data_IF_979658029935
#
_entry.id   IF_979658029935
#
_cell.length_a   1.000
_cell.length_b   1.000
_cell.length_c   1.000
_cell.angle_alpha   90.00
_cell.angle_beta   90.00
_cell.angle_gamma   90.00
#
_symmetry.space_group_name_H-M   'P 1'
#
loop_
_entity.id
_entity.type
_entity.pdbx_description
1 polymer ?
#
# COMPACT_ATOMS: atom_id res chain seq x y z
N UNK A 1 -0.04 -3.48 15.97
CA UNK A 1 0.49 -4.85 14.81
C UNK A 1 1.88 -4.44 14.54
N UNK A 2 2.55 -3.53 13.90
CA UNK A 2 3.63 -3.53 13.72
C UNK A 2 4.76 -3.87 14.63
N UNK A 3 4.65 -3.42 15.51
CA UNK A 3 5.40 -3.76 17.20
C UNK A 3 5.19 -5.46 17.66
N UNK A 4 4.24 -5.96 16.84
CA UNK A 4 4.11 -7.49 17.10
C UNK A 4 4.71 -8.38 16.28
N UNK A 5 5.00 -8.05 14.73
CA UNK A 5 5.40 -8.53 13.79
C UNK A 5 7.47 -8.68 13.61
N UNK A 6 8.01 -7.26 14.38
CA UNK A 6 9.02 -7.47 14.26
C UNK A 6 9.95 -8.42 14.77
N UNK A 7 9.69 -8.97 15.48
CA UNK A 7 10.02 -10.34 16.40
C UNK A 7 10.37 -11.03 16.27
N UNK A 8 8.77 -11.76 14.73
CA UNK A 8 8.64 -12.83 14.09
C UNK A 8 9.34 -12.75 13.21
N UNK A 9 9.80 -11.09 11.93
CA UNK A 9 10.44 -11.48 10.83
C UNK A 9 12.13 -11.99 11.53
N UNK A 10 12.92 -11.39 12.56
CA UNK A 10 13.90 -11.43 13.26
C UNK A 10 14.06 -13.41 13.85
N UNK A 11 12.63 -14.02 13.71
CA UNK A 11 12.88 -15.33 14.07
C UNK A 11 12.97 -16.40 12.60
N UNK A 12 12.18 -15.89 11.93
CA UNK A 12 12.04 -16.34 10.32
C UNK A 12 12.73 -16.22 9.39
N UNK A 13 13.86 -15.31 9.70
CA UNK A 13 15.17 -14.68 8.71
C UNK A 13 16.18 -16.00 9.46
N UNK A 14 16.54 -16.10 10.06
CA UNK A 14 17.29 -16.82 10.95
C UNK A 14 17.09 -18.15 10.87
N UNK A 15 15.75 -18.99 10.29
CA UNK A 15 15.58 -20.43 10.01
C UNK A 15 15.34 -20.41 8.60
N UNK A 16 15.67 -19.92 7.92
CA UNK A 16 15.62 -19.81 6.15
C UNK A 16 14.46 -20.39 5.73
N UNK A 17 13.43 -19.89 6.43
CA UNK A 17 11.95 -20.69 6.16
C UNK A 17 11.46 -19.71 4.82
N UNK A 18 11.37 -20.32 3.85
CA UNK A 18 10.23 -19.29 2.91
C UNK A 18 9.18 -20.04 2.56
N UNK A 19 7.93 -19.49 2.83
CA UNK A 19 7.58 -18.19 1.78
C UNK A 19 7.66 -17.09 3.98
N UNK A 20 7.49 -17.45 4.48
CA UNK A 20 7.49 -16.64 5.82
C UNK A 20 7.66 -15.53 5.77
N UNK A 21 9.39 -14.73 5.78
CA UNK A 21 9.83 -13.62 5.49
C UNK A 21 8.70 -12.57 4.69
N UNK A 22 8.79 -13.24 3.76
CA UNK A 22 8.32 -12.25 2.47
C UNK A 22 6.37 -12.21 2.50
N UNK A 23 5.91 -12.94 3.42
CA UNK A 23 4.51 -13.11 3.38
C UNK A 23 4.47 -11.56 4.81
N UNK A 24 5.42 -11.82 5.87
CA UNK A 24 5.07 -11.04 6.91
C UNK A 24 5.68 -9.61 6.41
N UNK A 25 6.27 -9.40 5.31
CA UNK A 25 7.21 -7.62 5.01
C UNK A 25 5.94 -7.62 4.18
N UNK A 26 4.95 -8.58 3.16
CA UNK A 26 4.37 -8.28 2.65
C UNK A 26 2.85 -7.10 3.42
N UNK A 27 2.81 -8.16 4.44
CA UNK A 27 1.83 -7.61 4.99
C UNK A 27 1.80 -6.20 5.97
N UNK A 28 3.57 -5.58 6.39
CA UNK A 28 3.60 -4.84 6.72
C UNK A 28 3.33 -3.65 5.93
N UNK A 29 4.10 -4.41 4.86
CA UNK A 29 3.43 -2.79 3.45
C UNK A 29 2.21 -3.24 2.71
N UNK A 30 1.38 -3.95 3.15
CA UNK A 30 0.01 -3.66 2.88
C UNK A 30 -0.90 -2.22 4.27
N UNK A 31 0.12 -2.90 5.50
CA UNK A 31 -0.74 -1.87 6.61
C UNK A 31 -0.27 -0.22 6.32
N UNK A 32 0.86 -0.26 5.98
CA UNK A 32 1.79 1.23 5.54
C UNK A 32 0.73 1.96 4.41
N UNK A 33 0.47 1.15 3.14
CA UNK A 33 -0.19 1.41 2.22
C UNK A 33 -1.52 1.57 2.39
N UNK A 34 -2.09 1.18 3.27
CA UNK A 34 -3.92 1.24 3.53
C UNK A 34 -3.71 2.89 4.56
N UNK A 35 -3.10 2.82 5.37
CA UNK A 35 -2.76 4.19 6.11
C UNK A 35 -2.42 5.09 5.55
N UNK A 36 -1.71 5.09 4.40
CA UNK A 36 -1.35 6.31 3.37
C UNK A 36 -2.93 7.00 2.70
N UNK A 37 -3.16 5.52 2.11
CA UNK A 37 -4.92 5.94 1.39
C UNK A 37 -5.76 5.99 2.06
N UNK A 38 -5.63 6.46 3.29
CA UNK A 38 -6.87 6.85 4.59
C UNK A 38 -8.12 5.61 4.08
N UNK A 39 -8.02 4.78 3.15
CA UNK A 39 -8.89 4.15 3.07
C UNK A 39 -9.42 2.65 4.05
N UNK A 40 -10.67 3.18 4.68
CA UNK A 40 -11.15 2.33 5.40
C UNK A 40 -12.39 1.47 4.41
N UNK A 41 -11.52 0.36 3.61
CA UNK A 41 -11.63 0.10 2.46
C UNK A 41 -12.50 -1.46 2.52
N UNK A 42 -13.72 -2.23 2.73
CA UNK A 42 -14.23 -3.77 2.53
C UNK A 42 -12.73 -4.59 2.39
N UNK A 43 -12.09 -3.93 1.21
CA UNK A 43 -11.14 -4.63 0.47
C UNK A 43 -10.07 -5.08 1.57
N UNK A 44 -9.59 -4.47 2.83
CA UNK A 44 -8.84 -4.50 3.63
C UNK A 44 -9.20 -5.70 4.28
N UNK A 45 -9.87 -5.79 4.92
CA UNK A 45 -10.80 -7.09 5.62
C UNK A 45 -10.82 -8.21 5.09
N UNK A 46 -10.62 -8.37 4.16
CA UNK A 46 -10.32 -9.75 3.32
C UNK A 46 -8.69 -10.06 2.76
N UNK A 47 -8.08 -8.63 2.50
CA UNK A 47 -6.83 -9.13 2.41
C UNK A 47 -5.89 -9.35 3.53
N UNK A 48 -6.35 -8.77 4.92
CA UNK A 48 -6.02 -9.02 6.18
C UNK A 48 -6.34 -10.51 6.32
N UNK A 49 -7.34 -11.08 6.35
CA UNK A 49 -8.26 -12.76 6.08
C UNK A 49 -7.29 -13.35 5.38
N UNK A 50 -6.76 -13.02 4.00
CA UNK A 50 -6.01 -13.91 3.33
C UNK A 50 -4.40 -13.69 3.82
N UNK A 51 -4.17 -12.51 4.61
CA UNK A 51 -2.44 -12.68 5.30
C UNK A 51 -2.83 -13.73 6.23
N UNK A 52 -3.74 -13.76 7.27
CA UNK A 52 -3.64 -14.66 8.56
C UNK A 52 -3.90 -16.02 8.31
N UNK A 53 -4.78 -16.52 7.26
CA UNK A 53 -4.78 -17.91 6.86
C UNK A 53 -3.25 -18.06 6.01
N UNK A 54 -2.84 -17.69 5.59
CA UNK A 54 -1.38 -17.81 5.18
C UNK A 54 -0.11 -17.55 5.86
N UNK A 55 0.01 -17.27 6.90
CA UNK A 55 0.71 -17.28 7.89
C UNK A 55 0.38 -18.01 9.20
N UNK A 56 -1.12 -18.14 9.18
CA UNK A 56 -1.24 -19.63 10.27
C UNK A 56 -0.92 -20.99 9.59
N UNK A 57 -1.19 -20.77 7.95
CA UNK A 57 -0.67 -22.11 7.38
C UNK A 57 0.45 -22.68 7.59
N UNK A 58 1.55 -21.43 7.03
CA UNK A 58 3.21 -21.72 6.82
C UNK A 58 3.55 -21.98 8.51
N UNK A 59 3.06 -21.31 9.43
CA UNK A 59 3.47 -21.60 10.90
C UNK A 59 2.76 -23.50 11.26
N UNK A 60 2.04 -23.92 10.52
CA UNK A 60 1.22 -25.20 11.27
C UNK A 60 2.34 -25.92 10.17
N UNK A 61 2.25 -25.72 9.12
CA UNK A 61 3.24 -26.74 8.11
C UNK A 61 4.99 -26.78 8.64
N UNK A 62 5.18 -25.21 9.10
CA UNK A 62 6.63 -25.99 10.09
C UNK A 62 6.51 -26.22 11.05
N UNK A 63 5.44 -25.80 11.76
CA UNK A 63 5.55 -26.79 13.10
C UNK A 63 5.62 -28.33 12.94
N UNK A 64 4.91 -28.70 11.75
CA UNK A 64 4.41 -30.08 11.54
C UNK A 64 5.62 -30.85 10.37
N UNK A 65 6.32 -30.56 9.56
CA UNK A 65 6.86 -31.04 8.97
C UNK A 65 8.42 -29.76 8.66
N UNK A 66 8.66 -28.88 9.29
CA UNK A 66 9.91 -28.09 9.56
C UNK A 66 9.80 -27.37 8.56
N UNK A 67 8.91 -27.51 7.53
CA UNK A 67 9.04 -26.15 6.44
C UNK A 67 7.45 -25.71 5.97
N UNK A 68 7.69 -24.45 5.58
CA UNK A 68 6.42 -24.13 4.98
C UNK A 68 6.31 -24.60 3.62
N UNK A 69 5.27 -24.98 2.62
CA UNK A 69 4.44 -25.18 1.39
C UNK A 69 4.87 -23.41 1.29
N UNK A 70 5.69 -23.31 -0.27
CA UNK A 70 6.16 -21.93 -0.82
C UNK A 70 5.01 -21.65 -1.74
N UNK A 71 3.88 -23.09 -2.30
CA UNK A 71 3.27 -22.52 -2.80
C UNK A 71 1.72 -22.65 -2.70
N UNK A 72 1.49 -22.72 -1.47
CA UNK A 72 0.38 -22.81 -0.88
C UNK A 72 -0.56 -21.51 -1.73
N UNK A 73 -2.09 -22.57 -1.58
CA UNK A 73 -2.95 -21.25 -2.23
C UNK A 73 -3.08 -19.92 -1.35
N UNK A 74 -3.35 -20.32 -0.07
CA UNK A 74 -3.33 -19.24 1.07
C UNK A 74 -2.55 -17.96 0.73
N UNK A 75 -0.94 -18.23 0.34
CA UNK A 75 0.29 -17.73 -0.07
C UNK A 75 -0.22 -16.93 -1.31
N UNK A 76 -0.43 -17.81 -2.32
CA UNK A 76 -1.15 -17.22 -3.39
C UNK A 76 -2.08 -16.31 -3.51
N UNK A 77 -3.06 -16.30 -3.00
CA UNK A 77 -4.47 -15.79 -2.31
C UNK A 77 -3.73 -14.27 -1.82
N UNK A 78 -3.07 -14.19 -1.05
CA UNK A 78 -2.50 -13.29 -0.19
C UNK A 78 -1.69 -12.72 -1.10
N UNK A 79 -0.49 -12.82 -1.98
CA UNK A 79 0.19 -12.40 -2.92
C UNK A 79 -0.76 -11.58 -3.88
N UNK A 80 -1.75 -12.26 -4.47
CA UNK A 80 -2.07 -11.86 -5.72
C UNK A 80 -3.70 -10.29 -4.82
N UNK A 81 -3.79 -10.52 -3.83
CA UNK A 81 -4.40 -9.35 -3.29
C UNK A 81 -3.71 -8.10 -2.96
N UNK A 82 -2.44 -8.19 -2.12
CA UNK A 82 -1.30 -7.37 -2.39
C UNK A 82 -1.06 -6.77 -3.79
N UNK A 83 -0.94 -7.61 -4.60
CA UNK A 83 -0.97 -7.06 -6.06
C UNK A 83 -1.73 -5.95 -6.54
N UNK A 84 -3.01 -6.40 -6.10
CA UNK A 84 -4.07 -5.82 -6.38
C UNK A 84 -4.29 -4.38 -5.31
N UNK A 85 -3.94 -4.57 -4.37
CA UNK A 85 -3.62 -3.06 -3.40
C UNK A 85 -2.64 -2.35 -3.66
N UNK A 86 -1.03 -2.56 -4.10
CA UNK A 86 -0.21 -2.00 -4.64
C UNK A 86 -0.02 -1.68 -5.96
N UNK A 87 -0.86 -2.21 -6.83
CA UNK A 87 -1.48 -2.08 -8.15
C UNK A 87 -1.56 -0.48 -8.53
N UNK A 88 -1.69 0.41 -9.57
CA UNK A 88 -1.86 1.40 -9.77
C UNK A 88 -3.33 1.86 -8.91
N UNK A 89 -3.73 2.79 -8.31
CA UNK A 89 -4.67 3.28 -7.88
C UNK A 89 -5.12 4.14 -8.89
N UNK A 90 -6.19 4.17 -9.67
CA UNK A 90 -6.77 4.67 -10.22
C UNK A 90 -6.23 6.04 -11.00
N UNK A 91 -5.22 6.95 -11.83
CA UNK A 91 -4.39 8.08 -11.80
C UNK A 91 -4.71 9.09 -10.63
N UNK A 92 -4.13 8.67 -9.53
CA UNK A 92 -4.28 9.83 -8.04
C UNK A 92 -2.94 10.64 -8.69
N UNK A 93 -3.32 11.49 -9.60
CA UNK A 93 -2.50 12.80 -9.58
C UNK A 93 -2.43 13.47 -8.31
N UNK A 94 -1.32 13.09 -7.67
CA UNK A 94 -0.83 13.95 -6.48
C UNK A 94 -0.93 15.56 -6.21
N UNK A 95 -1.24 16.16 -5.14
CA UNK A 95 -1.77 17.60 -5.41
C UNK A 95 -0.33 18.18 -5.91
N UNK A 96 0.27 17.82 -5.50
CA UNK A 96 1.90 18.47 -5.75
C UNK A 96 2.05 18.05 -7.32
N UNK A 97 1.27 16.96 -7.75
CA UNK A 97 1.42 17.36 -9.33
C UNK A 97 0.83 18.26 -10.23
N UNK A 98 -0.09 18.64 -9.50
CA UNK A 98 -1.03 20.19 -9.62
C UNK A 98 -0.13 21.31 -9.36
N UNK A 99 1.10 21.20 -8.60
CA UNK A 99 1.56 22.21 -8.60
C UNK A 99 2.63 22.22 -9.75
N UNK A 100 3.60 23.53 -9.74
CA UNK A 100 4.83 24.04 -10.30
C UNK A 100 5.94 22.58 -9.59
N UNK A 101 6.85 22.52 -10.66
CA UNK A 101 7.84 21.81 -10.00
C UNK A 101 9.15 22.56 -9.07
N UNK A 102 8.81 22.68 -8.18
CA UNK A 102 9.15 24.02 -7.32
C UNK A 102 8.58 23.76 -5.97
N UNK A 103 9.50 23.83 -4.99
CA UNK A 103 9.00 23.42 -3.74
C UNK A 103 8.45 25.08 -2.78
N UNK A 104 7.68 25.44 -4.02
CA UNK A 104 7.74 26.87 -3.25
C UNK A 104 6.22 27.16 -2.19
N UNK A 105 6.08 28.12 -1.70
CA UNK A 105 4.73 28.02 -1.06
C UNK A 105 3.68 27.49 -2.46
N UNK A 106 2.83 26.98 -2.51
CA UNK A 106 2.13 26.13 -3.05
C UNK A 106 0.80 26.80 -3.11
N UNK A 107 0.60 27.68 -2.30
CA UNK A 107 0.15 28.95 -2.41
C UNK A 107 0.48 30.15 -2.28
N UNK A 108 0.24 30.72 -4.05
CA UNK A 108 0.97 31.96 -4.81
C UNK A 108 0.44 33.29 -4.04
N UNK A 109 1.07 33.45 -2.75
CA UNK A 109 1.57 34.99 -2.82
C UNK A 109 2.05 35.92 -3.46
N UNK A 110 1.62 36.38 -4.46
CA UNK A 110 2.08 37.64 -5.05
C UNK A 110 3.69 38.14 -4.91
N UNK A 111 5.17 37.50 -5.32
CA UNK A 111 6.18 37.80 -5.01
C UNK A 111 6.81 36.16 -3.98
N UNK A 112 6.28 35.40 -3.90
CA UNK A 112 7.76 33.73 -3.59
C UNK A 112 8.10 33.72 -4.62
N UNK A 113 8.96 32.93 -4.79
CA UNK A 113 10.17 32.25 -5.48
C UNK A 113 9.57 30.49 -5.61
N UNK A 114 9.81 29.61 -6.22
CA UNK A 114 9.51 28.43 -6.19
C UNK A 114 11.05 27.98 -5.49
N UNK A 115 10.32 27.32 -4.47
CA UNK A 115 11.28 26.37 -3.77
C UNK A 115 12.24 24.93 -4.11
N UNK A 116 12.12 24.62 -5.24
CA UNK A 116 13.27 23.33 -5.69
C UNK A 116 12.73 21.66 -4.92
N UNK A 117 12.40 21.67 -5.50
CA UNK A 117 12.35 19.48 -4.81
C UNK A 117 13.76 19.12 -4.53
N UNK A 118 13.80 18.62 -3.27
CA UNK A 118 14.93 18.12 -2.61
C UNK A 118 15.74 17.06 -3.38
N UNK A 119 17.08 17.80 -4.07
CA UNK A 119 17.68 16.74 -4.52
C UNK A 119 18.53 15.45 -3.85
N UNK A 120 18.40 13.98 -4.36
CA UNK A 120 18.86 12.68 -3.34
C UNK A 120 20.61 13.23 -3.55
N UNK A 121 21.03 13.16 -2.00
CA UNK A 121 22.24 13.07 -1.71
C UNK A 121 23.13 11.57 -2.72
N UNK A 122 24.58 11.56 -3.09
CA UNK A 122 25.07 11.26 -3.31
C UNK A 122 25.35 9.35 -2.67
N UNK A 123 25.06 9.65 -1.11
CA UNK A 123 25.21 9.03 -0.60
C UNK A 123 23.54 8.15 -0.12
N UNK A 124 22.75 8.64 -0.76
CA UNK A 124 21.37 7.98 -1.30
C UNK A 124 21.26 7.68 -1.93
N UNK A 125 22.17 7.77 -3.17
CA UNK A 125 21.90 7.30 -5.06
C UNK A 125 22.53 6.09 -4.27
N UNK A 126 24.02 6.06 -3.97
CA UNK A 126 24.89 4.80 -3.67
C UNK A 126 23.77 3.83 -2.66
N UNK A 127 22.94 4.22 -1.73
CA UNK A 127 22.54 3.77 -1.08
C UNK A 127 21.40 2.67 -1.78
N UNK A 128 20.29 3.87 -2.61
CA UNK A 128 19.64 3.30 -3.32
C UNK A 128 19.76 1.99 -4.34
N UNK A 129 21.16 2.41 -4.83
CA UNK A 129 21.80 1.60 -5.87
C UNK A 129 22.42 0.15 -5.26
N UNK A 130 22.73 0.21 -3.76
CA UNK A 130 22.93 -1.33 -3.43
C UNK A 130 21.64 -1.99 -2.82
N UNK A 131 20.81 -1.00 -2.80
CA UNK A 131 19.52 -1.79 -2.36
C UNK A 131 18.79 -2.77 -3.75
N UNK A 132 18.59 -1.57 -4.47
CA UNK A 132 18.29 -2.32 -6.44
C UNK A 132 19.43 -3.54 -6.75
N UNK A 133 20.69 -4.06 -6.13
CA UNK A 133 21.48 -4.98 -6.35
C UNK A 133 21.25 -5.91 -5.53
N UNK A 134 20.67 -5.31 -4.34
CA UNK A 134 20.31 -6.46 -3.64
C UNK A 134 19.03 -7.49 -4.07
N UNK A 135 17.94 -6.55 -4.02
CA UNK A 135 16.60 -6.88 -4.65
C UNK A 135 16.42 -7.81 -5.84
N UNK A 136 17.42 -7.38 -6.77
CA UNK A 136 17.66 -8.30 -8.07
C UNK A 136 18.28 -9.77 -7.80
N UNK A 137 19.35 -10.04 -7.18
CA UNK A 137 19.50 -10.97 -6.44
C UNK A 137 18.54 -11.64 -5.39
N UNK A 138 17.93 -10.70 -4.61
CA UNK A 138 16.63 -12.08 -4.25
C UNK A 138 15.59 -12.34 -5.36
N UNK A 139 15.63 -11.12 -6.35
CA UNK A 139 14.43 -12.09 -7.25
C UNK A 139 14.38 -13.16 -7.75
N UNK A 140 16.25 -13.21 -8.14
CA UNK A 140 16.72 -14.39 -8.99
C UNK A 140 17.09 -15.92 -8.02
N UNK A 141 17.21 -15.57 -6.28
CA UNK A 141 17.18 -16.65 -5.97
C UNK A 141 16.14 -16.74 -5.35
N UNK A 142 14.66 -16.72 -5.41
CA UNK A 142 13.35 -17.12 -5.26
C UNK A 142 12.74 -17.95 -6.04
N UNK A 143 12.64 -19.26 -4.68
CA UNK A 143 12.58 -20.47 -5.02
C UNK A 143 11.25 -20.82 -5.75
N UNK A 144 9.65 -20.17 -5.54
CA UNK A 144 8.60 -20.39 -5.79
C UNK A 144 8.27 -18.91 -6.32
N UNK A 145 6.81 -19.31 -7.21
CA UNK A 145 6.31 -17.99 -7.81
C UNK A 145 6.05 -16.68 -7.31
N UNK A 146 5.00 -17.36 -5.84
CA UNK A 146 4.94 -16.40 -4.78
C UNK A 146 5.88 -15.87 -3.96
N UNK A 147 6.82 -15.91 -3.81
CA UNK A 147 8.68 -15.43 -3.16
C UNK A 147 8.56 -14.17 -4.27
N UNK A 148 8.94 -14.54 -5.87
CA UNK A 148 8.65 -13.72 -6.98
C UNK A 148 7.66 -12.43 -6.78
N UNK A 149 6.58 -13.06 -6.34
CA UNK A 149 5.58 -11.93 -6.89
C UNK A 149 5.62 -11.22 -5.19
N UNK A 150 5.74 -12.01 -4.45
CA UNK A 150 5.94 -10.40 -3.04
C UNK A 150 7.39 -9.84 -2.82
N UNK A 151 8.47 -10.57 -3.58
CA UNK A 151 9.92 -9.45 -3.79
C UNK A 151 9.37 -8.68 -4.75
N UNK A 152 8.56 -8.58 -5.83
CA UNK A 152 8.37 -7.76 -6.99
C UNK A 152 7.55 -6.18 -6.61
N UNK A 153 6.55 -7.13 -5.65
CA UNK A 153 5.94 -6.45 -4.70
C UNK A 153 6.61 -5.15 -3.60
N UNK A 154 7.45 -5.77 -3.34
CA UNK A 154 8.32 -4.84 -2.37
C UNK A 154 8.90 -3.56 -2.83
N UNK A 155 9.39 -4.07 -4.28
CA UNK A 155 10.24 -3.02 -5.10
C UNK A 155 9.43 -1.93 -5.23
N UNK A 156 7.58 -1.85 -5.26
CA UNK A 156 7.19 -0.66 -5.63
C UNK A 156 7.17 0.86 -4.98
N UNK A 157 7.45 0.52 -3.65
CA UNK A 157 7.99 1.58 -2.58
C UNK A 157 9.24 2.54 -3.09
N UNK A 158 10.03 1.19 -3.42
CA UNK A 158 11.59 2.12 -3.34
C UNK A 158 11.47 2.34 -5.20
N UNK A 159 10.13 2.50 -6.44
CA UNK A 159 10.35 2.73 -7.41
C UNK A 159 9.97 4.08 -6.80
N UNK A 160 8.78 4.21 -6.33
CA UNK A 160 8.35 5.60 -5.69
C UNK A 160 9.26 6.64 -4.73
N UNK A 161 10.11 6.09 -3.94
CA UNK A 161 10.90 6.92 -3.61
C UNK A 161 11.89 7.36 -4.56
N UNK A 162 12.40 6.76 -5.75
CA UNK A 162 13.25 7.09 -6.35
C UNK A 162 12.44 8.02 -7.70
N UNK A 163 11.15 8.18 -7.48
CA UNK A 163 10.50 8.34 -8.92
C UNK A 163 10.05 9.97 -8.41
N UNK A 164 10.06 10.26 -6.88
CA UNK A 164 10.31 11.65 -6.43
C UNK A 164 11.72 12.41 -6.10
N UNK A 165 12.57 11.35 -6.74
CA UNK A 165 14.24 11.59 -6.19
C UNK A 165 14.50 12.83 -7.33
N UNK A 166 14.50 14.11 -6.85
CA UNK A 166 15.11 15.86 -7.59
C UNK A 166 14.66 15.95 -8.53
N UNK A 167 15.24 17.33 -8.63
CA UNK A 167 15.56 17.68 -9.90
C UNK A 167 16.63 17.82 -10.71
N UNK A 168 16.62 18.09 -11.87
CA UNK A 168 17.69 18.05 -12.97
C UNK A 168 17.75 16.25 -14.08
N UNK A 169 18.67 16.45 -14.81
CA UNK A 169 18.88 15.70 -15.64
C UNK A 169 19.22 13.82 -15.28
N UNK A 170 19.67 14.14 -14.02
CA UNK A 170 19.40 12.43 -13.52
C UNK A 170 17.95 12.04 -13.02
N UNK A 171 17.87 12.83 -12.00
CA UNK A 171 16.21 13.45 -11.52
C UNK A 171 15.00 12.69 -12.28
N UNK A 172 15.05 13.17 -13.63
CA UNK A 172 14.32 12.91 -14.80
C UNK A 172 14.66 11.47 -15.22
N UNK A 173 15.66 11.33 -15.22
CA UNK A 173 16.18 9.75 -16.06
C UNK A 173 15.49 8.99 -14.43
N UNK A 174 15.91 8.91 -13.80
CA UNK A 174 15.14 8.28 -12.45
C UNK A 174 14.14 8.40 -12.19
N UNK A 175 12.93 9.29 -12.53
CA UNK A 175 11.39 9.33 -12.82
C UNK A 175 10.95 8.28 -13.69
N UNK A 176 11.64 8.52 -14.60
CA UNK A 176 11.38 7.75 -16.00
C UNK A 176 12.04 5.92 -15.89
N UNK A 177 12.96 5.82 -15.30
CA UNK A 177 13.30 4.70 -14.91
C UNK A 177 12.30 4.06 -13.73
N UNK A 178 11.76 4.42 -13.05
CA UNK A 178 10.97 4.23 -11.68
C UNK A 178 9.62 3.70 -12.39
N UNK A 179 8.98 4.57 -13.17
CA UNK A 179 7.67 4.64 -13.99
C UNK A 179 7.64 3.49 -14.91
N UNK A 180 8.71 3.60 -15.77
CA UNK A 180 8.90 2.04 -16.38
C UNK A 180 8.78 0.90 -15.57
N UNK A 181 9.84 0.46 -14.76
CA UNK A 181 9.62 -0.17 -13.72
C UNK A 181 8.08 -0.77 -13.19
N UNK A 182 7.41 0.40 -12.50
CA UNK A 182 6.32 0.03 -12.25
C UNK A 182 5.21 -0.49 -13.02
N UNK A 183 5.22 -0.10 -14.19
CA UNK A 183 4.30 -0.67 -15.13
C UNK A 183 4.56 -1.32 -15.69
N UNK A 184 6.20 -2.28 -15.47
CA UNK A 184 6.27 -3.33 -16.04
C UNK A 184 5.80 -4.57 -14.56
N UNK A 185 5.29 -4.33 -13.45
CA UNK A 185 5.12 -4.89 -12.03
C UNK A 185 3.71 -4.56 -12.69
N UNK A 186 2.75 -3.65 -12.65
CA UNK A 186 1.23 -3.62 -12.50
C UNK A 186 0.79 -4.56 -13.91
N UNK A 187 1.84 -4.34 -15.17
CA UNK A 187 0.96 -5.36 -16.21
C UNK A 187 1.71 -7.05 -15.97
N UNK A 188 2.23 -7.18 -15.06
CA UNK A 188 2.82 -8.40 -14.87
C UNK A 188 4.45 -8.86 -15.64
N UNK A 189 4.70 -8.18 -16.38
CA UNK A 189 6.14 -8.69 -17.16
C UNK A 189 7.12 -8.54 -16.04
N UNK A 190 7.25 -8.44 -15.00
CA UNK A 190 8.35 -8.38 -14.29
C UNK A 190 7.85 -10.31 -13.53
N UNK A 191 6.88 -10.75 -13.87
CA UNK A 191 6.53 -11.65 -13.33
C UNK A 191 6.73 -12.89 -14.56
N UNK A 192 6.20 -12.30 -15.62
CA UNK A 192 6.50 -13.41 -16.77
C UNK A 192 8.15 -13.36 -17.25
N UNK A 193 9.10 -12.41 -17.19
CA UNK A 193 10.16 -12.69 -17.48
C UNK A 193 11.01 -12.13 -16.37
N UNK A 194 11.12 -12.62 -14.90
CA UNK A 194 12.00 -12.18 -13.68
C UNK A 194 13.67 -12.37 -13.98
N UNK A 195 13.50 -12.79 -15.03
CA UNK A 195 15.34 -12.76 -15.51
C UNK A 195 15.69 -11.41 -15.87
N UNK A 196 14.74 -11.35 -16.58
CA UNK A 196 15.11 -9.91 -17.72
C UNK A 196 15.06 -8.73 -16.87
N UNK A 197 13.83 -9.02 -16.00
CA UNK A 197 13.76 -7.77 -15.07
C UNK A 197 14.68 -7.49 -13.81
N UNK A 198 15.19 -8.48 -13.09
CA UNK A 198 16.37 -8.51 -12.55
C UNK A 198 17.35 -7.91 -12.84
N UNK A 199 17.74 -8.54 -14.20
CA UNK A 199 19.19 -7.84 -14.91
C UNK A 199 18.86 -5.99 -14.98
N UNK A 200 17.92 -5.97 -15.23
CA UNK A 200 17.37 -4.42 -15.57
C UNK A 200 17.02 -3.49 -14.52
N UNK A 201 16.91 -4.69 -12.93
CA UNK A 201 16.96 -3.56 -11.95
C UNK A 201 18.61 -3.58 -11.02
N UNK A 202 19.37 -4.64 -11.40
CA UNK A 202 20.81 -4.81 -10.81
C UNK A 202 21.72 -3.55 -12.07
N UNK A 203 21.18 -3.27 -13.23
CA UNK A 203 21.92 -2.86 -14.37
C UNK A 203 21.88 -1.33 -14.03
N UNK A 204 20.45 -1.04 -13.51
CA UNK A 204 20.10 0.36 -12.74
C UNK A 204 21.09 0.64 -11.61
N UNK A 205 20.76 -0.23 -10.19
CA UNK A 205 21.68 -0.51 -9.29
C UNK A 205 22.84 -0.01 -9.29
N UNK A 206 23.76 -0.52 -10.23
CA UNK A 206 25.04 -0.63 -10.49
C UNK A 206 24.98 0.75 -10.91
N UNK A 207 24.78 1.79 -11.87
CA UNK A 207 24.81 2.89 -12.14
C UNK A 207 24.82 3.77 -10.78
N UNK A 208 23.51 3.46 -9.81
CA UNK A 208 23.64 4.36 -8.78
C UNK A 208 24.75 4.19 -7.85
N UNK A 209 25.39 2.79 -7.78
CA UNK A 209 26.39 2.45 -6.72
C UNK A 209 27.33 3.34 -6.94
N UNK A 210 27.94 3.79 -7.94
CA UNK A 210 29.16 4.91 -8.69
C UNK A 210 28.40 6.57 -8.25
N UNK A 211 27.74 6.84 -7.69
CA UNK A 211 27.48 8.44 -8.02
C UNK A 211 28.22 8.48 -7.11
N UNK A 212 28.99 8.00 -6.02
CA UNK A 212 29.75 9.06 -5.50
C UNK A 212 31.11 9.75 -6.10
N UNK A 213 31.24 9.20 -7.35
CA UNK A 213 32.35 9.43 -8.14
C UNK A 213 32.40 10.02 -9.48
N UNK A 214 31.20 9.90 -10.02
CA UNK A 214 30.27 10.15 -11.35
C UNK A 214 29.76 11.17 -11.77
N UNK A 215 29.92 11.94 -12.45
CA UNK A 215 28.84 13.11 -12.56
C UNK A 215 27.26 12.83 -13.03
N UNK A 216 26.21 13.23 -12.33
CA UNK A 216 25.00 12.80 -13.22
C UNK A 216 24.83 13.25 -14.37
N UNK A 217 25.54 13.82 -15.11
CA UNK A 217 25.74 14.21 -17.06
C UNK A 217 25.93 13.14 -17.53
N UNK A 218 26.93 12.04 -16.96
CA UNK A 218 27.54 10.87 -17.54
C UNK A 218 26.62 9.56 -16.76
N UNK A 219 25.81 9.50 -15.57
CA UNK A 219 24.92 9.18 -15.42
C UNK A 219 23.47 8.72 -15.84
N UNK A 220 23.12 9.93 -15.94
CA UNK A 220 21.82 9.91 -16.48
C UNK A 220 21.93 9.40 -18.22
N UNK A 221 21.83 9.25 -19.12
CA UNK A 221 22.32 8.83 -20.47
C UNK A 221 22.00 6.79 -20.49
N UNK A 222 23.01 6.65 -19.23
CA UNK A 222 23.10 5.36 -18.84
C UNK A 222 21.80 4.41 -18.40
N UNK A 223 21.38 5.02 -17.44
CA UNK A 223 19.95 5.00 -17.43
C UNK A 223 18.65 5.03 -17.63
N UNK A 224 18.75 6.27 -18.95
CA UNK A 224 17.96 6.15 -20.01
C UNK A 224 17.93 5.05 -20.86
N UNK A 225 19.51 4.39 -21.07
CA UNK A 225 19.20 3.23 -22.12
C UNK A 225 18.52 1.84 -21.29
N UNK A 226 18.74 1.75 -19.47
CA UNK A 226 18.06 0.68 -19.09
C UNK A 226 16.66 0.77 -19.08
N UNK A 227 16.01 2.23 -19.00
CA UNK A 227 14.71 2.44 -19.22
C UNK A 227 14.58 1.70 -20.56
N UNK A 228 15.19 2.46 -21.62
CA UNK A 228 14.51 1.76 -22.85
C UNK A 228 14.40 0.34 -23.08
N UNK A 229 15.37 -0.08 -22.90
CA UNK A 229 15.53 -1.85 -22.78
C UNK A 229 14.29 -2.27 -22.34
N UNK A 230 14.29 -1.61 -20.23
CA UNK A 230 13.32 -2.53 -19.64
C UNK A 230 11.71 -2.46 -20.31
N UNK A 231 11.64 -0.85 -20.93
CA UNK A 231 10.22 -1.00 -21.79
C UNK A 231 10.36 -1.74 -23.66
N UNK A 232 11.31 -1.91 -23.76
CA UNK A 232 11.20 -2.84 -24.61
C UNK A 232 10.89 -4.27 -24.69
N UNK A 233 11.30 -5.23 -23.39
CA UNK A 233 10.41 -6.17 -22.58
C UNK A 233 9.00 -6.11 -22.55
N UNK A 234 8.57 -4.39 -22.49
CA UNK A 234 6.94 -4.93 -22.06
C UNK A 234 6.60 -4.59 -23.59
N UNK A 235 7.11 -4.18 -24.44
CA UNK A 235 6.13 -4.19 -25.62
C UNK A 235 5.22 -5.14 -25.76
N UNK A 236 3.90 -5.29 -26.08
CA UNK A 236 3.00 -6.23 -26.41
C UNK A 236 3.91 -7.31 -27.58
N UNK A 237 3.84 -8.49 -27.15
CA UNK A 237 4.04 -9.75 -28.61
C UNK A 237 2.07 -8.99 -29.47
N UNK A 238 2.68 -8.48 -30.47
CA UNK A 238 2.50 -8.34 -31.46
C UNK A 238 0.88 -9.17 -31.46
N UNK A 239 -0.25 -8.86 -31.48
CA UNK A 239 -1.44 -9.61 -31.93
C UNK A 239 -0.69 -10.93 -32.99
N UNK A 240 -1.25 -11.79 -32.88
CA UNK A 240 -1.30 -12.72 -34.42
C UNK A 240 -2.42 -12.90 -34.92
N UNK A 241 -1.69 -12.43 -36.06
CA UNK A 241 -3.33 -12.18 -37.29
C UNK A 241 -4.43 -12.86 -37.40
N UNK A 242 -5.31 -11.93 -37.27
CA UNK A 242 -6.75 -12.96 -36.80
C UNK A 242 -6.61 -14.30 -37.48
N UNK A 243 -6.65 -15.41 -36.83
CA UNK A 243 -7.02 -16.70 -37.88
C UNK A 243 -8.04 -16.59 -38.39
N UNK A 244 -8.38 -16.80 -39.61
CA UNK A 244 -9.88 -16.97 -40.21
C UNK A 244 -10.63 -17.97 -39.32
N UNK A 245 -11.90 -17.07 -38.76
CA UNK A 245 -12.71 -18.17 -37.97
C UNK A 245 -13.40 -19.60 -38.57
N UNK A 246 -13.32 -20.43 -37.83
CA UNK A 246 -13.71 -22.00 -38.61
C UNK A 246 -15.09 -21.77 -38.54
N UNK A 247 -15.74 -22.14 -39.53
CA UNK A 247 -17.13 -22.70 -39.63
C UNK A 247 -17.95 -23.10 -38.42
N UNK A 248 -18.95 -22.59 -37.88
CA UNK A 248 -19.39 -23.59 -37.05
C UNK A 248 -20.45 -24.61 -37.39
N UNK A 249 -20.34 -25.85 -37.35
CA UNK A 249 -20.98 -26.99 -37.17
C UNK A 249 -22.24 -26.69 -36.25
N UNK A 250 -23.77 -26.89 -37.37
CA UNK A 250 -25.06 -27.16 -36.05
C UNK A 250 -24.63 -28.36 -35.08
N UNK A 251 -24.82 -27.35 -33.52
CA UNK A 251 -25.61 -28.68 -32.30
C UNK A 251 -27.45 -28.36 -32.48
N UNK A 252 -27.79 -29.83 -32.93
CA UNK A 252 -28.68 -29.94 -32.29
C UNK A 252 -29.00 -30.24 -30.67
N UNK A 253 -30.24 -30.29 -30.29
CA UNK A 253 -30.97 -29.38 -29.36
C UNK A 253 -30.62 -30.60 -28.25
N UNK A 254 -30.89 -30.06 -26.74
CA UNK A 254 -30.84 -31.33 -25.98
C UNK A 254 -32.10 -31.35 -25.19
N UNK A 255 -32.18 -32.54 -24.43
CA UNK A 255 -33.18 -33.25 -23.67
C UNK A 255 -32.99 -32.44 -22.32
N UNK A 256 -33.98 -32.20 -21.77
CA UNK A 256 -34.36 -31.74 -20.55
C UNK A 256 -34.29 -32.92 -19.50
N UNK A 257 -33.73 -32.80 -18.03
CA UNK A 257 -34.15 -33.15 -16.89
C UNK A 257 -34.72 -34.50 -16.70
N UNK A 258 -33.65 -34.70 -15.51
CA UNK A 258 -34.29 -35.70 -14.60
C UNK A 258 -34.02 -35.10 -13.41
N UNK A 259 -35.14 -35.01 -12.51
CA UNK A 259 -34.67 -34.87 -10.64
C UNK A 259 -35.08 -35.83 -10.20
N UNK A 260 -34.35 -35.77 -9.52
CA UNK A 260 -34.46 -37.15 -8.02
C UNK A 260 -34.21 -36.60 -6.27
N UNK A 261 -34.70 -37.15 -5.86
CA UNK A 261 -35.24 -36.36 -4.57
C UNK A 261 -34.35 -37.20 -3.41
N UNK A 262 -34.41 -35.85 -2.16
CA UNK A 262 -33.39 -36.13 -0.83
C UNK A 262 -33.67 -37.40 0.30
N UNK A 263 -32.96 -37.52 0.09
CA UNK A 263 -32.51 -38.66 1.34
C UNK A 263 -31.87 -38.45 2.70
N UNK A 264 -31.93 -37.61 3.94
CA UNK A 264 -32.09 -38.21 5.20
C UNK A 264 -31.58 -38.24 6.03
N UNK A 265 -32.11 -37.28 6.58
CA UNK A 265 -31.79 -36.62 8.02
C UNK A 265 -31.31 -37.82 9.07
N UNK A 266 -29.91 -38.08 9.85
CA UNK A 266 -29.68 -38.89 11.03
C UNK A 266 -29.23 -37.91 11.63
N UNK A 267 -29.71 -37.03 12.52
CA UNK A 267 -29.15 -37.04 13.92
C UNK A 267 -28.85 -38.20 14.78
N UNK A 268 -27.58 -37.87 15.39
CA UNK A 268 -26.94 -38.72 16.61
C UNK A 268 -26.40 -37.97 17.68
N UNK A 269 -26.95 -38.26 18.76
CA UNK A 269 -26.95 -37.98 20.52
C UNK A 269 -25.93 -37.93 20.52
N UNK A 270 -25.92 -37.18 21.51
CA UNK A 270 -24.41 -36.96 22.90
C UNK A 270 -24.42 -38.54 23.53
N UNK A 271 -22.85 -38.11 24.01
CA UNK A 271 -22.53 -38.21 25.86
C UNK A 271 -21.28 -39.56 25.51
N UNK A 272 -20.66 -39.39 25.84
CA UNK A 272 -19.61 -39.67 27.41
C UNK A 272 -18.05 -38.67 27.28
N UNK A 273 -18.02 -38.08 28.30
CA UNK A 273 -16.62 -37.69 29.10
C UNK A 273 -15.60 -38.50 29.17
N UNK A 274 -14.79 -39.08 28.88
CA UNK A 274 -13.57 -39.22 29.79
C UNK A 274 -11.79 -38.37 29.21
N UNK A 275 -10.93 -38.51 29.48
CA UNK A 275 -9.37 -38.43 29.27
C UNK A 275 -9.78 -36.54 28.38
N UNK A 276 -9.47 -35.81 29.14
CA UNK A 276 -8.86 -34.69 28.96
C UNK A 276 -6.60 -34.82 28.30
N UNK A 277 -7.00 -35.25 26.53
CA UNK A 277 -5.28 -35.01 25.95
C UNK A 277 -5.75 -33.61 25.64
N UNK A 278 -4.67 -33.01 25.29
CA UNK A 278 -4.49 -31.50 25.50
C UNK A 278 -4.48 -31.47 23.45
N UNK A 279 -6.20 -30.94 23.98
CA UNK A 279 -6.18 -30.78 22.11
C UNK A 279 -6.17 -29.93 21.22
N UNK A 280 -5.87 -29.74 20.40
CA UNK A 280 -5.82 -28.30 19.36
C UNK A 280 -6.90 -27.28 19.24
N UNK A 281 -7.18 -26.87 20.74
CA UNK A 281 -8.52 -25.79 20.88
C UNK A 281 -7.99 -25.11 21.51
N UNK A 282 -9.00 -23.69 21.90
CA UNK A 282 -9.10 -22.48 22.53
C UNK A 282 -8.42 -22.96 23.71
N UNK A 283 -9.44 -23.61 24.45
CA UNK A 283 -9.01 -24.03 25.73
C UNK A 283 -7.30 -24.47 26.08
N UNK A 284 -6.89 -25.44 25.20
CA UNK A 284 -5.33 -26.14 25.20
C UNK A 284 -4.51 -24.83 24.82
N UNK A 285 -4.84 -23.66 24.01
CA UNK A 285 -3.85 -22.46 23.71
C UNK A 285 -4.33 -21.53 25.13
N UNK A 286 -5.06 -21.77 25.40
CA UNK A 286 -4.85 -21.02 26.81
C UNK A 286 -4.49 -21.89 28.27
N UNK A 287 -4.28 -22.94 28.62
CA UNK A 287 -3.81 -23.28 29.31
C UNK A 287 -1.75 -23.52 28.94
N UNK A 288 -1.69 -23.37 27.55
CA UNK A 288 -0.37 -23.63 27.41
C UNK A 288 -0.01 -21.75 27.64
N UNK A 289 -1.00 -20.60 27.65
CA UNK A 289 -0.20 -19.23 28.17
C UNK A 289 -0.18 -19.20 29.21
N UNK A 290 -1.00 -20.02 30.16
CA UNK A 290 -0.83 -19.81 31.69
C UNK A 290 0.24 -20.56 32.12
N UNK A 291 0.85 -21.70 31.79
CA UNK A 291 2.17 -22.27 31.85
C UNK A 291 3.42 -21.71 31.68
N UNK A 292 3.52 -20.92 30.37
CA UNK A 292 4.46 -20.02 29.73
C UNK A 292 4.34 -18.89 30.75
N UNK A 293 3.20 -18.32 31.13
CA UNK A 293 3.29 -17.08 32.09
C UNK A 293 3.88 -17.62 33.55
N UNK A 294 3.40 -18.52 34.00
CA UNK A 294 4.28 -18.75 35.50
C UNK A 294 5.66 -19.25 35.14
N UNK A 295 6.50 -19.76 33.87
CA UNK A 295 7.48 -20.34 34.07
C UNK A 295 8.51 -19.15 33.56
N UNK A 296 7.77 -17.49 32.99
CA UNK A 296 8.42 -16.71 32.68
C UNK A 296 8.35 -16.04 34.49
N UNK A 297 7.97 -16.16 35.40
CA UNK A 297 7.98 -15.22 36.32
C UNK A 297 6.95 -14.12 36.19
N UNK A 298 6.52 -13.51 35.00
CA UNK A 298 5.50 -12.92 34.05
C UNK A 298 4.22 -12.37 35.20
N UNK A 299 4.42 -11.89 36.22
CA UNK A 299 3.46 -11.31 37.03
C UNK A 299 1.86 -11.15 36.08
N UNK A 300 0.40 -11.63 36.63
CA UNK A 300 -0.55 -11.22 35.87
C UNK A 300 -0.91 -9.99 35.37
N UNK A 301 -0.60 -10.02 34.37
CA UNK A 301 -1.26 -8.35 34.12
C UNK A 301 -2.30 -7.43 34.58
N UNK A 302 -1.59 -6.39 35.65
CA UNK A 302 -2.93 -5.79 36.51
C UNK A 302 -3.18 -4.77 35.46
N UNK A 303 -4.58 -4.20 35.61
CA UNK A 303 -5.24 -3.67 34.90
C UNK A 303 -5.17 -2.33 35.62
N UNK A 304 -4.56 -2.11 37.21
CA UNK A 304 -4.05 -1.07 37.60
C UNK A 304 -2.59 -0.41 37.37
N UNK A 305 -1.55 -1.35 36.37
CA UNK A 305 -0.62 -0.81 36.00
C UNK A 305 -0.80 -0.31 34.48
N UNK A 306 -1.86 -0.92 33.63
CA UNK A 306 -1.86 -0.20 32.91
C UNK A 306 -2.88 1.33 32.82
N UNK A 307 -3.50 1.40 33.62
CA UNK A 307 -4.29 2.85 34.04
C UNK A 307 -3.29 3.73 34.59
N UNK A 308 -1.88 3.27 35.26
CA UNK A 308 -0.80 4.45 36.03
C UNK A 308 0.32 5.00 34.70
N UNK A 309 -0.07 4.39 33.56
CA UNK A 309 0.83 5.20 32.49
C UNK A 309 2.03 4.96 32.56
N UNK A 310 2.45 5.22 31.78
CA UNK A 310 4.44 4.80 30.85
C UNK A 310 4.85 5.64 32.47
N UNK A 311 6.30 5.00 32.61
CA UNK A 311 7.31 5.54 33.91
C UNK A 311 7.58 6.81 33.01
N UNK A 312 7.61 8.08 33.67
CA UNK A 312 8.01 9.41 33.21
C UNK A 312 9.77 9.30 32.96
N UNK A 313 10.03 9.54 31.70
CA UNK A 313 11.37 9.66 31.50
C UNK A 313 11.96 11.44 32.35
N UNK A 314 12.93 10.95 32.33
CA UNK A 314 13.78 12.27 33.04
C UNK A 314 13.53 13.66 31.99
N UNK A 315 12.46 14.66 31.79
CA UNK A 315 12.34 15.82 31.13
C UNK A 315 13.97 16.58 30.89
N UNK A 316 14.37 16.42 29.44
CA UNK A 316 15.78 17.15 29.06
C UNK A 316 14.97 18.78 29.09
N UNK A 317 15.63 19.82 30.09
CA UNK A 317 15.41 20.86 30.25
C UNK A 317 15.45 21.56 28.93
N UNK A 318 14.29 22.79 28.68
CA UNK A 318 13.52 23.28 27.34
C UNK A 318 15.19 23.96 26.47
N UNK A 319 15.36 23.98 25.67
CA UNK A 319 15.74 24.17 24.03
C UNK A 319 14.95 25.46 24.06
N UNK A 320 15.81 26.57 23.63
CA UNK A 320 14.84 27.95 23.08
C UNK A 320 13.90 27.84 22.35
N UNK A 321 12.96 28.93 22.34
CA UNK A 321 11.99 29.10 21.61
C UNK A 321 12.31 29.02 20.30
N UNK A 322 12.20 28.16 19.55
CA UNK A 322 11.52 28.04 18.13
C UNK A 322 10.30 28.63 18.40
N UNK A 323 9.59 29.45 16.97
CA UNK A 323 8.28 30.25 17.21
C UNK A 323 7.20 29.02 17.18
N UNK A 324 6.29 28.99 17.83
CA UNK A 324 4.81 28.44 17.88
C UNK A 324 4.63 28.95 16.97
N UNK A 325 4.29 27.74 15.77
CA UNK A 325 2.76 27.52 14.69
C UNK A 325 1.67 27.29 15.68
N UNK A 326 1.11 28.50 15.49
CA UNK A 326 -0.01 29.38 15.94
C UNK A 326 -1.11 27.72 15.90
N UNK A 327 -1.56 26.87 16.29
CA UNK A 327 -1.96 25.64 16.45
C UNK A 327 -3.66 26.29 16.20
N UNK A 328 -3.61 26.27 15.21
CA UNK A 328 -5.63 26.53 14.74
C UNK A 328 -6.22 25.14 14.84
N UNK A 329 -7.54 25.23 15.92
CA UNK A 329 -8.25 24.40 16.16
C UNK A 329 -8.63 23.86 15.07
N UNK A 330 -9.33 22.70 14.81
CA UNK A 330 -10.01 22.30 13.94
C UNK A 330 -11.42 23.20 13.56
N UNK A 331 -11.99 23.17 14.52
CA UNK A 331 -13.24 24.01 15.15
C UNK A 331 -13.34 25.76 14.71
N UNK A 332 -12.19 26.13 14.22
CA UNK A 332 -11.85 27.05 13.56
C UNK A 332 -11.37 27.03 11.61
N UNK A 333 -11.49 26.13 11.48
CA UNK A 333 -11.59 25.53 10.18
C UNK A 333 -12.53 25.30 9.78
N UNK A 334 -13.89 24.85 10.61
CA UNK A 334 -15.48 24.30 9.91
C UNK A 334 -16.10 26.25 9.64
N UNK A 335 -16.90 26.23 8.68
CA UNK A 335 -17.69 27.45 8.44
C UNK A 335 -18.90 27.73 9.31
N UNK A 336 -18.90 28.07 10.49
CA UNK A 336 -19.88 27.95 11.60
C UNK A 336 -20.21 29.56 12.20
N UNK A 337 -21.37 29.84 12.43
CA UNK A 337 -21.66 31.32 12.84
C UNK A 337 -21.30 32.19 11.74
N UNK A 338 -20.71 33.17 12.18
CA UNK A 338 -20.52 34.49 11.58
C UNK A 338 -19.80 34.33 10.29
N UNK A 339 -18.84 33.41 10.16
CA UNK A 339 -18.37 32.74 8.70
C UNK A 339 -19.20 32.55 7.61
N UNK A 340 -20.11 31.70 8.22
CA UNK A 340 -20.96 31.06 7.36
C UNK A 340 -21.61 32.27 6.97
N UNK A 341 -22.22 33.20 7.57
CA UNK A 341 -23.05 34.56 7.18
C UNK A 341 -22.29 35.05 6.29
N UNK A 342 -21.00 35.12 6.27
CA UNK A 342 -20.00 36.33 5.74
C UNK A 342 -20.03 35.27 4.21
N UNK A 343 -19.71 34.17 4.24
CA UNK A 343 -19.94 33.62 2.90
C UNK A 343 -21.47 33.07 1.84
N UNK A 344 -22.53 33.44 3.35
CA UNK A 344 -23.90 33.09 2.45
C UNK A 344 -24.14 34.63 1.83
N UNK A 345 -23.54 35.46 3.06
CA UNK A 345 -23.70 37.07 1.78
C UNK A 345 -23.05 37.42 0.38
N UNK A 346 -21.83 36.61 0.11
CA UNK A 346 -20.83 36.46 -0.73
C UNK A 346 -21.74 35.37 -2.29
N UNK A 347 -22.47 34.55 -1.76
CA UNK A 347 -23.06 33.72 -2.40
C UNK A 347 -24.35 34.30 -3.09
N UNK A 348 -25.45 35.54 -2.00
CA UNK A 348 -26.42 35.86 -2.55
C UNK A 348 -25.88 37.00 -3.98
N UNK A 349 -24.36 37.43 -4.05
CA UNK A 349 -24.19 38.56 -4.72
C UNK A 349 -23.47 37.78 -5.72
N UNK A 350 -23.23 36.25 -6.29
CA UNK A 350 -22.93 35.21 -7.25
C UNK A 350 -24.18 35.12 -7.92
N UNK A 351 -25.39 34.61 -6.83
CA UNK A 351 -26.39 34.25 -7.37
C UNK A 351 -27.13 35.39 -8.40
N UNK A 352 -27.49 36.79 -7.71
CA UNK A 352 -27.89 37.64 -8.16
C UNK A 352 -26.73 37.75 -10.08
N UNK A 353 -25.54 37.52 -9.85
CA UNK A 353 -24.38 37.87 -11.02
C UNK A 353 -25.20 37.22 -12.24
N UNK A 354 -25.41 35.38 -11.85
CA UNK A 354 -25.69 34.12 -12.63
C UNK A 354 -27.25 34.99 -13.33
N UNK A 355 -28.41 35.13 -11.99
CA UNK A 355 -29.25 35.88 -12.75
C UNK A 355 -29.51 36.53 -13.43
N UNK A 356 -28.51 37.93 -13.59
CA UNK A 356 -28.59 39.14 -14.09
C UNK A 356 -27.80 38.75 -15.60
N UNK A 357 -27.24 37.90 -15.59
CA UNK A 357 -26.79 36.88 -17.09
C UNK A 357 -28.01 36.88 -18.34
N UNK A 358 -27.27 36.83 -19.30
CA UNK A 358 -28.68 36.59 -20.53
C UNK A 358 -28.62 35.51 -21.00
N UNK A 359 -28.01 34.26 -20.34
CA UNK A 359 -27.89 33.11 -20.35
C UNK A 359 -27.34 32.42 -19.34
N UNK A 360 -28.22 32.23 -17.79
CA UNK A 360 -28.13 31.42 -16.58
C UNK A 360 -27.81 29.90 -17.09
N UNK A 361 -26.97 29.90 -16.70
CA UNK A 361 -26.47 28.66 -16.58
C UNK A 361 -26.79 27.56 -15.79
N UNK A 362 -28.13 26.89 -15.67
CA UNK A 362 -28.64 26.13 -14.63
C UNK A 362 -28.04 25.40 -13.74
N UNK A 363 -26.82 24.73 -14.43
CA UNK A 363 -26.30 23.72 -13.14
C UNK A 363 -25.61 24.49 -12.56
N UNK A 364 -24.60 25.81 -12.42
CA UNK A 364 -24.16 26.71 -11.67
C UNK A 364 -25.05 27.53 -10.41
N UNK A 365 -26.32 27.79 -10.78
CA UNK A 365 -26.98 27.99 -10.15
C UNK A 365 -27.83 26.95 -9.35
N UNK A 366 -27.88 26.23 -9.57
CA UNK A 366 -28.40 24.58 -8.83
C UNK A 366 -27.32 24.47 -7.67
N UNK A 367 -25.80 24.41 -8.17
CA UNK A 367 -25.16 24.28 -7.10
C UNK A 367 -24.64 25.57 -6.39
N UNK A 368 -24.80 26.83 -6.67
CA UNK A 368 -24.94 27.89 -5.60
C UNK A 368 -26.27 27.86 -5.13
N UNK A 369 -27.24 27.40 -5.18
CA UNK A 369 -28.31 26.91 -4.59
C UNK A 369 -28.43 26.05 -3.45
N UNK A 370 -27.49 24.72 -3.57
CA UNK A 370 -27.52 23.75 -2.36
C UNK A 370 -26.22 24.12 -1.61
N UNK A 371 -25.12 24.84 -2.21
CA UNK A 371 -24.32 26.17 -1.00
C UNK A 371 -24.93 26.29 -0.13
N UNK A 372 -25.90 27.35 -0.70
CA UNK A 372 -27.03 28.22 0.02
C UNK A 372 -27.45 27.22 1.09
N UNK A 373 -28.08 26.17 1.19
CA UNK A 373 -28.84 25.19 1.72
C UNK A 373 -27.93 24.76 3.10
N UNK A 374 -26.46 24.59 2.41
CA UNK A 374 -25.75 23.68 3.36
C UNK A 374 -25.06 25.00 4.34
N UNK A 375 -24.77 26.22 4.18
CA UNK A 375 -24.54 27.14 5.01
C UNK A 375 -25.93 27.95 5.83
N UNK A 376 -26.72 27.54 5.42
CA UNK A 376 -28.37 27.84 6.40
C UNK A 376 -28.19 26.57 7.50
N UNK A 377 -27.70 25.37 6.95
CA UNK A 377 -27.93 24.48 8.39
C UNK A 377 -26.85 24.95 9.01
N UNK A 378 -25.85 25.07 8.57
CA UNK A 378 -24.49 25.05 9.37
C UNK A 378 -24.14 26.95 10.02
N UNK A 379 -25.05 27.53 9.97
CA UNK A 379 -25.27 29.53 10.02
C UNK A 379 -26.25 28.86 11.36
N UNK A 380 -27.14 28.30 10.97
CA UNK A 380 -28.34 28.64 11.99
C UNK A 380 -28.18 27.24 12.98
N UNK A 381 -26.79 27.06 13.44
CA UNK A 381 -26.41 26.00 14.01
C UNK A 381 -27.46 25.92 15.65
N UNK A 382 -27.82 24.99 15.83
CA UNK A 382 -29.04 24.34 16.93
C UNK A 382 -28.61 25.10 18.14
N UNK A 383 -29.60 26.39 18.51
CA UNK A 383 -30.05 26.48 19.59
C UNK A 383 -30.56 25.40 20.50
N UNK A 384 -29.52 24.28 21.63
CA UNK A 384 -30.03 23.34 22.51
C UNK A 384 -28.97 23.65 23.29
#
# INVERSE_FOLDING_TARGET
MLKTMQPLRGIAGLADHPPLPDLLDGIARAIAELVARNEAAPYAADLFRAAARAVSRAAQEIGAKGQADPEAADAQEFARRLGGLLGPAGEVVPIESLYFDDAGPHIVKQGVPPARPAKLGNLELVSHGEHLRQAADALERALSSVQRELRVHALVGTFHSLATAGSGPLGTALGEFAQAAREAVARGNALHDTQNFARHIRDAGAILSVAATESEAAMAPRLAAVTAALRGVAAPLAAPPPRPAPATPHRPPAPSARVAPPVGAAAVTAGTAVAAEEGPGLVGSYQRFDRLVAALGLGAPSLDVLLAGPPALPSAAPAAAAAAEDVVPITALLYSGESAVRRLTSLREQVRGVLAGTSPDGAVLKDLIEEVFDLVQLGAGRSA
#
